data_IF_631225107854
#
_entry.id   IF_631225107854
#
_cell.length_a   1.000
_cell.length_b   1.000
_cell.length_c   1.000
_cell.angle_alpha   90.00
_cell.angle_beta   90.00
_cell.angle_gamma   90.00
#
_symmetry.space_group_name_H-M   'P 1'
#
loop_
_entity.id
_entity.type
_entity.pdbx_description
1 polymer ?
#
# COMPACT_ATOMS: atom_id res chain seq x y z
N UNK A 1 -5.76 -2.54 -15.26
CA UNK A 1 -5.75 -2.88 -13.70
C UNK A 1 -5.72 -1.39 -13.19
N UNK A 2 -6.45 -0.64 -12.73
CA UNK A 2 -5.57 0.41 -11.77
C UNK A 2 -4.64 0.83 -11.02
N UNK A 3 -3.84 1.32 -10.91
CA UNK A 3 -2.99 1.32 -9.88
C UNK A 3 -3.35 2.80 -9.31
N UNK A 4 -3.60 2.81 -7.95
CA UNK A 4 -3.78 4.45 -7.42
C UNK A 4 -2.33 5.04 -7.11
N UNK A 5 -1.83 6.09 -6.93
CA UNK A 5 -0.53 6.73 -6.65
C UNK A 5 -1.02 7.53 -5.90
N UNK A 6 -0.80 7.22 -4.27
CA UNK A 6 -0.24 7.92 -3.44
C UNK A 6 0.48 9.08 -3.34
N UNK A 7 0.61 10.04 -3.68
CA UNK A 7 0.59 11.61 -3.15
C UNK A 7 1.57 11.86 -1.79
N UNK A 8 1.21 11.07 -0.76
CA UNK A 8 1.61 11.39 0.40
C UNK A 8 1.00 10.45 1.64
N UNK A 9 1.63 10.18 2.76
CA UNK A 9 1.45 8.95 3.50
C UNK A 9 0.41 8.61 4.27
N UNK A 10 -0.54 10.12 4.34
CA UNK A 10 -2.01 9.79 4.21
C UNK A 10 -2.79 9.47 3.72
N UNK A 11 -2.48 9.68 2.18
CA UNK A 11 -3.04 9.01 1.11
C UNK A 11 -3.06 7.73 0.71
N UNK A 12 -1.53 7.25 1.50
CA UNK A 12 -1.30 5.94 0.97
C UNK A 12 -1.84 5.22 2.00
N UNK A 13 -1.75 5.48 3.48
CA UNK A 13 -2.09 4.24 4.78
C UNK A 13 -4.24 4.54 3.94
N UNK A 14 -4.80 5.74 3.74
CA UNK A 14 -6.18 5.25 3.59
C UNK A 14 -6.44 4.64 2.91
N UNK A 15 -5.69 4.58 0.99
CA UNK A 15 -5.99 3.60 0.34
C UNK A 15 -5.23 2.21 0.77
N UNK A 16 -4.82 1.50 1.28
CA UNK A 16 -4.23 0.67 2.02
C UNK A 16 -4.99 0.18 2.80
N UNK A 17 -5.93 1.47 3.94
CA UNK A 17 -6.68 0.64 4.90
C UNK A 17 -7.77 0.41 4.05
N UNK A 18 -8.32 1.20 3.24
CA UNK A 18 -9.52 1.21 2.14
C UNK A 18 -9.95 -0.23 1.74
N UNK A 19 -8.53 -0.90 1.09
CA UNK A 19 -8.49 -2.57 0.53
C UNK A 19 -9.27 -2.14 -0.60
N UNK A 20 -9.60 -1.04 -1.43
CA UNK A 20 -10.01 -0.54 -2.77
C UNK A 20 -9.45 -0.78 -3.75
N UNK A 21 -7.75 -0.38 -3.37
CA UNK A 21 -6.77 -0.67 -4.50
C UNK A 21 -5.75 -1.71 -4.50
N UNK A 22 -6.13 -2.80 -5.18
CA UNK A 22 -4.72 -3.91 -5.09
C UNK A 22 -3.44 -3.60 -5.48
N UNK A 23 -3.02 -2.68 -6.06
CA UNK A 23 -1.70 -2.01 -6.54
C UNK A 23 -1.87 -0.11 -6.28
N UNK A 24 -1.06 -0.14 -5.25
CA UNK A 24 -0.90 1.54 -4.46
C UNK A 24 1.01 1.59 -4.78
N UNK A 25 1.05 3.27 -6.04
CA UNK A 25 2.16 3.23 -5.68
C UNK A 25 2.50 4.76 -5.32
N UNK A 26 3.45 4.53 -4.22
CA UNK A 26 3.78 5.37 -2.64
C UNK A 26 4.46 6.53 -4.01
N UNK A 27 4.19 7.46 -4.15
CA UNK A 27 4.55 8.55 -5.42
C UNK A 27 4.93 9.30 -4.43
N UNK A 28 5.82 9.51 -3.29
CA UNK A 28 6.36 10.68 -2.23
C UNK A 28 7.90 9.91 -2.26
N UNK A 29 8.30 10.79 -1.18
CA UNK A 29 9.99 10.10 -0.34
C UNK A 29 9.34 9.34 0.33
N UNK A 30 9.54 8.05 0.28
CA UNK A 30 9.66 7.29 1.93
C UNK A 30 11.01 7.27 2.12
N UNK A 31 11.04 7.28 3.48
CA UNK A 31 11.95 7.08 3.90
C UNK A 31 12.40 5.58 4.23
N UNK A 32 13.82 5.18 4.80
CA UNK A 32 13.25 3.57 5.22
C UNK A 32 12.73 2.99 6.18
N UNK A 33 12.71 4.14 7.59
CA UNK A 33 11.94 3.71 8.55
C UNK A 33 10.43 3.65 8.25
N UNK A 34 10.02 4.73 7.49
CA UNK A 34 8.44 4.37 6.90
C UNK A 34 7.75 3.62 6.27
N UNK A 35 9.16 2.90 4.95
CA UNK A 35 9.03 2.05 4.44
C UNK A 35 8.92 0.76 5.03
N UNK A 36 9.83 0.23 6.33
CA UNK A 36 10.04 -0.51 7.19
C UNK A 36 8.59 -1.31 8.30
N UNK A 37 8.09 0.38 8.30
CA UNK A 37 7.01 0.21 9.30
C UNK A 37 5.62 -0.11 8.84
N UNK A 38 5.42 0.47 7.33
CA UNK A 38 4.59 0.25 6.03
C UNK A 38 4.83 -1.14 5.89
N UNK A 39 5.73 -1.97 5.95
CA UNK A 39 6.30 -3.37 5.49
C UNK A 39 5.59 -4.06 6.32
N UNK A 40 6.12 -3.71 7.98
CA UNK A 40 5.80 -4.50 8.88
C UNK A 40 4.23 -4.19 9.15
N UNK A 41 3.87 -3.53 9.01
CA UNK A 41 1.82 -3.57 8.98
C UNK A 41 1.29 -4.26 7.93
N UNK A 42 1.30 -4.18 7.10
CA UNK A 42 0.77 -4.67 6.07
C UNK A 42 1.41 -5.96 5.43
N UNK A 43 2.72 -6.74 5.95
CA UNK A 43 3.00 -7.67 5.67
C UNK A 43 2.37 -8.67 6.80
N UNK A 44 2.51 -8.62 7.50
CA UNK A 44 1.14 -9.25 8.69
C UNK A 44 -0.23 -9.51 7.75
N UNK A 45 -0.48 -8.69 7.22
CA UNK A 45 -1.86 -8.40 6.68
C UNK A 45 -1.54 -8.76 5.18
N UNK A 46 -0.84 -9.75 4.72
CA UNK A 46 -0.62 -9.96 3.18
C UNK A 46 -0.59 -9.19 2.40
N UNK A 47 -0.15 -8.02 2.56
CA UNK A 47 0.68 -7.33 1.71
C UNK A 47 1.64 -7.32 1.19
N UNK A 48 2.35 -6.88 -0.01
CA UNK A 48 3.75 -7.15 -0.58
C UNK A 48 4.04 -5.64 -0.81
N UNK A 49 5.15 -5.13 -0.44
CA UNK A 49 5.95 -3.77 -1.13
C UNK A 49 6.86 -4.15 -1.67
N UNK A 50 7.11 -3.60 -3.00
CA UNK A 50 7.46 -3.81 -3.90
C UNK A 50 8.80 -2.18 -4.10
N UNK A 51 9.65 -2.23 -4.60
CA UNK A 51 10.28 -1.08 -5.09
C UNK A 51 10.08 -1.05 -6.76
N UNK A 52 9.21 -0.02 -7.12
CA UNK A 52 9.47 -0.02 -8.45
C UNK A 52 10.59 0.69 -8.88
N UNK A 53 10.27 1.38 -10.12
CA UNK A 53 11.41 2.62 -10.68
C UNK A 53 12.06 3.30 -9.68
N UNK A 54 11.24 4.45 -10.01
CA UNK A 54 11.13 5.76 -9.09
C UNK A 54 10.75 5.46 -7.42
N UNK A 55 9.56 4.94 -7.42
CA UNK A 55 8.53 4.91 -6.52
C UNK A 55 8.16 3.23 -5.83
N UNK A 56 8.21 3.53 -4.49
CA UNK A 56 7.70 2.08 -4.06
C UNK A 56 6.26 1.80 -4.21
N UNK A 57 5.79 0.31 -4.54
CA UNK A 57 4.67 0.09 -4.90
C UNK A 57 4.26 -1.05 -4.10
N UNK A 58 2.96 -0.80 -3.00
CA UNK A 58 2.64 -1.61 -2.14
C UNK A 58 1.38 -2.45 -3.07
N UNK A 59 1.69 -3.70 -3.13
CA UNK A 59 0.37 -5.15 -3.59
C UNK A 59 -0.40 -5.78 -2.81
N UNK A 60 -1.61 -5.08 -2.52
CA UNK A 60 -2.43 -5.98 -1.40
C UNK A 60 -3.24 -7.13 -1.99
N UNK A 61 -2.75 -8.18 -1.54
CA UNK A 61 -2.97 -9.50 -2.21
C UNK A 61 -4.71 -9.84 -1.71
N UNK A 62 -5.23 -9.37 -2.19
CA UNK A 62 -7.03 -9.42 -1.99
C UNK A 62 -7.14 -9.79 -0.54
N UNK A 63 -7.10 -9.05 0.30
CA UNK A 63 -7.89 -8.58 1.73
C UNK A 63 -9.17 -8.76 1.03
N UNK A 64 -10.22 -10.07 0.78
CA UNK A 64 -11.31 -9.61 0.73
C UNK A 64 -12.25 -9.38 2.22
N UNK A 65 -12.01 -7.92 2.66
CA UNK A 65 -12.85 -7.60 3.52
C UNK A 65 -14.25 -8.33 2.98
N UNK A 66 -14.58 -9.21 4.49
CA UNK A 66 -15.81 -9.61 3.95
C UNK A 66 -16.83 -8.69 3.91
N UNK A 67 -17.98 -8.89 2.91
CA UNK A 67 -19.25 -7.86 2.85
C UNK A 67 -19.82 -8.06 4.38
N UNK A 68 -19.65 -6.69 4.84
CA UNK A 68 -20.92 -6.88 6.30
C UNK A 68 -22.07 -6.92 5.94
N UNK A 69 -22.62 -8.10 6.07
CA UNK A 69 -24.28 -7.98 5.65
C UNK A 69 -24.94 -7.30 6.52
#
# INVERSE_FOLDING_TARGET
MATIKAVNHQQAETLIRSGTAKKIELAYDIGSDDFFQLATLWCDRGAKITKGKEHFVVSLKGFRIPPND
#
